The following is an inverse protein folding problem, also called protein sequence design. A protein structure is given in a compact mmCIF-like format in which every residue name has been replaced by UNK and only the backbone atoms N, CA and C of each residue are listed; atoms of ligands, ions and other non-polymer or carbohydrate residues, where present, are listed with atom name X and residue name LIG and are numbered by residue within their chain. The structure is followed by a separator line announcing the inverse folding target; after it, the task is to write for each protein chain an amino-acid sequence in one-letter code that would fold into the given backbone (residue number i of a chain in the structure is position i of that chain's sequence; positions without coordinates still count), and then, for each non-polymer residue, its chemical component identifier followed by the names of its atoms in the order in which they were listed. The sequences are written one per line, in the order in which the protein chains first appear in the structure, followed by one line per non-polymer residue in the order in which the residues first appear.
data_IF_555274737331
#
_entry.id   IF_555274737331
#
_cell.length_a   1.000
_cell.length_b   1.000
_cell.length_c   1.000
_cell.angle_alpha   90.00
_cell.angle_beta   90.00
_cell.angle_gamma   90.00
#
_symmetry.space_group_name_H-M   'P 1'
#
loop_
_entity.id
_entity.type
_entity.pdbx_description
1 polymer ?
#
# COMPACT_ATOMS: atom_id res chain seq x y z
N UNK A 1 -34.16 -3.28 -34.30
CA UNK A 1 -34.78 -2.28 -33.56
C UNK A 1 -33.24 -2.46 -32.39
N UNK A 2 -32.55 -0.97 -32.68
CA UNK A 2 -31.55 -0.45 -32.18
C UNK A 2 -31.42 -0.37 -30.50
N UNK A 3 -31.16 -0.76 -29.55
CA UNK A 3 -31.24 -0.53 -28.33
C UNK A 3 -30.50 0.39 -28.03
N UNK A 4 -30.47 1.63 -27.23
CA UNK A 4 -30.22 2.25 -26.81
C UNK A 4 -29.06 1.79 -25.57
N UNK A 5 -27.85 2.49 -26.07
CA UNK A 5 -26.75 1.90 -25.38
C UNK A 5 -26.71 3.34 -24.85
N UNK A 6 -27.38 3.77 -23.60
CA UNK A 6 -27.32 5.42 -23.12
C UNK A 6 -25.39 5.44 -22.64
N UNK A 7 -25.43 7.11 -22.31
CA UNK A 7 -24.35 7.59 -22.31
C UNK A 7 -23.56 6.95 -21.37
N UNK A 8 -22.26 7.04 -21.17
CA UNK A 8 -21.41 6.57 -20.11
C UNK A 8 -21.43 7.32 -19.29
N UNK A 9 -21.36 7.52 -18.11
CA UNK A 9 -21.07 8.31 -16.65
C UNK A 9 -19.98 8.82 -16.79
N UNK A 10 -20.01 10.14 -16.53
CA UNK A 10 -18.45 11.53 -16.82
C UNK A 10 -17.88 11.13 -15.24
N UNK A 11 -18.12 10.28 -14.91
CA UNK A 11 -16.93 9.80 -13.57
C UNK A 11 -15.94 8.94 -13.76
N UNK A 12 -14.73 8.92 -13.22
CA UNK A 12 -13.82 7.95 -13.69
C UNK A 12 -13.30 7.09 -12.26
N UNK A 13 -13.87 6.56 -11.61
CA UNK A 13 -13.14 5.70 -10.50
C UNK A 13 -14.01 4.18 -10.35
N UNK A 14 -14.43 3.75 -11.40
CA UNK A 14 -14.69 2.44 -11.74
C UNK A 14 -14.31 1.88 -12.87
N UNK A 15 -13.70 0.49 -12.81
CA UNK A 15 -13.17 -0.12 -14.04
C UNK A 15 -14.09 -1.07 -14.60
N UNK A 16 -14.40 -0.90 -15.87
CA UNK A 16 -15.35 -2.30 -16.57
C UNK A 16 -14.68 -2.66 -17.58
N UNK A 17 -15.02 -4.51 -17.58
CA UNK A 17 -14.49 -4.88 -18.21
C UNK A 17 -15.61 -5.49 -19.39
N UNK A 18 -15.09 -5.37 -20.73
CA UNK A 18 -15.63 -5.51 -21.69
C UNK A 18 -14.93 -6.69 -22.23
N UNK A 19 -15.28 -7.81 -22.55
CA UNK A 19 -15.35 -8.98 -23.39
C UNK A 19 -15.19 -9.35 -24.50
N UNK A 20 -14.62 -9.05 -25.78
CA UNK A 20 -14.46 -9.16 -27.01
C UNK A 20 -14.26 -10.37 -27.30
N UNK A 21 -15.43 -11.38 -27.78
CA UNK A 21 -14.70 -12.81 -29.00
C UNK A 21 -15.51 -12.20 -30.21
N UNK A 22 -14.00 -12.36 -31.16
CA UNK A 22 -13.95 -12.15 -32.39
C UNK A 22 -14.09 -13.31 -33.31
N UNK A 23 -14.52 -13.00 -34.12
CA UNK A 23 -14.60 -13.82 -35.63
C UNK A 23 -15.21 -13.35 -37.01
N UNK A 24 -14.48 -13.09 -37.77
CA UNK A 24 -14.66 -12.53 -39.02
C UNK A 24 -13.91 -11.31 -39.47
N UNK A 25 -13.37 -11.40 -40.93
CA UNK A 25 -12.15 -10.84 -41.18
C UNK A 25 -12.69 -9.81 -42.54
N UNK A 26 -12.14 -8.79 -42.71
CA UNK A 26 -11.75 -7.79 -43.68
C UNK A 26 -10.50 -7.23 -43.94
N UNK A 27 -10.58 -6.72 -45.37
CA UNK A 27 -9.17 -6.28 -46.02
C UNK A 27 -8.47 -5.65 -45.33
N UNK A 28 -7.41 -5.47 -46.44
CA UNK A 28 -6.11 -4.41 -45.53
C UNK A 28 -6.34 -3.41 -45.47
N UNK A 29 -6.29 -2.41 -44.86
CA UNK A 29 -6.25 -1.07 -44.88
C UNK A 29 -4.60 -0.12 -45.65
N UNK A 30 -4.03 0.85 -46.36
CA UNK A 30 -3.58 1.15 -46.53
C UNK A 30 -2.29 1.72 -45.32
N UNK A 31 -1.10 1.89 -45.73
CA UNK A 31 -0.29 1.87 -44.20
C UNK A 31 -0.30 3.11 -43.99
N UNK A 32 0.03 3.67 -42.33
CA UNK A 32 -0.10 5.17 -42.10
C UNK A 32 1.13 5.67 -42.61
N UNK A 33 1.49 7.15 -42.87
CA UNK A 33 2.43 8.01 -42.78
C UNK A 33 3.22 7.70 -41.77
N UNK A 34 4.87 7.62 -41.33
CA UNK A 34 5.24 7.24 -40.58
C UNK A 34 5.63 8.15 -39.80
N UNK A 35 4.49 7.97 -38.48
CA UNK A 35 5.26 9.02 -37.18
C UNK A 35 5.99 8.33 -36.55
N UNK A 36 7.33 8.90 -36.25
CA UNK A 36 7.69 8.61 -35.18
C UNK A 36 7.64 7.69 -34.23
N UNK A 37 8.70 6.54 -33.49
CA UNK A 37 7.66 6.00 -32.50
C UNK A 37 7.62 6.75 -31.42
N UNK A 38 6.33 6.85 -31.01
CA UNK A 38 5.81 7.49 -29.69
C UNK A 38 6.21 6.99 -28.82
N UNK A 39 7.23 7.88 -27.90
CA UNK A 39 7.61 6.91 -26.49
C UNK A 39 6.74 6.61 -25.53
N UNK A 40 7.05 5.38 -25.42
CA UNK A 40 5.81 4.82 -24.52
C UNK A 40 5.48 5.51 -23.57
N UNK A 41 4.07 6.03 -23.56
CA UNK A 41 3.57 6.47 -22.02
C UNK A 41 3.67 6.30 -21.12
N UNK A 42 4.09 6.60 -19.91
CA UNK A 42 4.19 5.98 -18.59
C UNK A 42 3.30 5.86 -18.31
N UNK A 43 3.56 4.47 -17.85
CA UNK A 43 2.64 3.22 -17.17
C UNK A 43 2.13 3.89 -15.81
N UNK A 44 1.23 3.62 -15.39
CA UNK A 44 0.49 3.73 -13.97
C UNK A 44 2.01 3.04 -13.10
N UNK A 45 2.21 3.61 -12.23
CA UNK A 45 3.17 3.34 -11.15
C UNK A 45 2.98 1.94 -10.53
N UNK A 46 3.95 1.24 -11.65
CA UNK A 46 4.89 0.28 -10.85
C UNK A 46 6.63 0.46 -9.96
N UNK A 47 6.11 0.33 -8.71
CA UNK A 47 7.21 0.84 -8.00
C UNK A 47 8.93 0.86 -8.80
N UNK A 48 9.05 1.91 -8.97
CA UNK A 48 10.73 1.77 -9.19
C UNK A 48 11.60 1.41 -8.26
N UNK A 49 12.04 0.45 -8.15
CA UNK A 49 13.17 0.61 -6.78
C UNK A 49 14.48 1.11 -7.31
N UNK A 50 14.59 2.09 -8.40
CA UNK A 50 15.73 2.54 -8.50
C UNK A 50 16.25 4.31 -7.14
N UNK A 51 15.43 4.07 -5.96
CA UNK A 51 16.20 5.00 -5.10
C UNK A 51 16.67 4.17 -3.61
N UNK A 52 16.33 2.97 -4.14
CA UNK A 52 16.77 2.01 -2.74
C UNK A 52 16.43 2.18 -1.26
N UNK A 53 14.75 2.81 -1.93
CA UNK A 53 14.37 2.52 -0.54
C UNK A 53 13.07 2.10 -0.83
N UNK A 54 13.03 1.36 0.36
CA UNK A 54 12.17 -0.11 0.97
C UNK A 54 11.77 -0.05 2.27
N UNK A 55 10.78 -0.93 2.38
CA UNK A 55 9.85 -1.07 3.32
C UNK A 55 10.29 -2.98 3.70
N UNK A 56 11.62 -3.05 4.57
CA UNK A 56 12.37 -3.76 4.78
C UNK A 56 11.44 -4.98 5.61
N UNK A 57 10.55 -4.39 6.47
CA UNK A 57 9.95 -5.42 7.62
C UNK A 57 8.98 -4.14 8.62
N UNK A 58 8.39 -5.38 9.07
CA UNK A 58 7.62 -4.31 10.60
C UNK A 58 7.71 -4.99 11.94
N UNK A 59 8.14 -4.18 12.61
CA UNK A 59 8.40 -4.65 14.43
C UNK A 59 7.22 -4.46 14.86
N UNK A 60 6.56 -5.14 15.92
CA UNK A 60 6.14 -5.21 16.70
C UNK A 60 6.67 -4.73 18.13
N UNK A 61 5.61 -3.34 18.52
CA UNK A 61 6.55 -2.54 19.24
C UNK A 61 5.28 -2.64 20.85
N UNK A 62 5.74 -2.72 22.11
CA UNK A 62 4.93 -2.51 23.47
C UNK A 62 5.09 -0.80 23.37
N UNK A 63 3.74 -0.10 23.10
CA UNK A 63 3.87 1.11 23.25
C UNK A 63 3.72 1.63 24.49
N UNK A 64 3.29 0.75 25.74
CA UNK A 64 3.52 1.15 26.87
C UNK A 64 4.87 1.36 27.34
N UNK A 65 5.86 0.38 26.50
CA UNK A 65 7.20 0.43 27.12
C UNK A 65 7.76 1.33 26.22
N UNK A 66 7.71 1.94 25.27
CA UNK A 66 8.49 2.29 24.01
C UNK A 66 9.59 1.06 23.43
N UNK A 67 9.58 0.08 23.71
CA UNK A 67 10.12 -1.17 23.13
C UNK A 67 9.76 -2.50 22.21
N UNK A 68 10.64 -2.15 20.97
CA UNK A 68 10.41 -3.81 20.15
C UNK A 68 10.51 -4.91 21.27
N UNK A 69 9.49 -5.37 20.84
CA UNK A 69 8.88 -6.95 21.10
C UNK A 69 9.97 -8.03 20.13
N UNK A 70 8.72 -8.12 18.81
CA UNK A 70 10.02 -8.94 17.74
C UNK A 70 9.51 -8.84 16.42
N UNK A 71 10.20 -8.88 15.45
CA UNK A 71 9.97 -8.62 13.98
C UNK A 71 8.81 -9.50 13.35
N UNK A 72 7.71 -8.63 12.94
CA UNK A 72 6.35 -9.93 12.28
C UNK A 72 6.95 -10.77 10.89
N UNK A 73 6.20 -11.36 10.69
CA UNK A 73 5.79 -12.51 10.09
C UNK A 73 4.65 -12.34 9.31
N UNK A 74 4.54 -12.62 8.07
CA UNK A 74 3.18 -12.56 7.30
C UNK A 74 2.20 -13.70 7.12
N UNK A 75 1.38 -13.36 7.80
CA UNK A 75 0.21 -14.34 8.30
C UNK A 75 0.64 -15.23 9.55
N UNK A 76 1.21 -14.36 10.68
CA UNK A 76 1.04 -14.55 12.32
C UNK A 76 0.36 -14.13 12.78
N UNK A 77 0.17 -14.97 14.23
CA UNK A 77 -0.87 -14.96 15.20
C UNK A 77 -0.23 -13.59 16.31
N UNK A 78 -0.65 -12.42 16.53
CA UNK A 78 -0.78 -11.78 17.52
C UNK A 78 -2.04 -12.40 18.66
N UNK A 79 -0.94 -12.49 19.80
CA UNK A 79 -2.09 -13.11 20.64
C UNK A 79 -2.07 -12.27 22.13
N UNK A 80 -3.42 -11.36 22.17
CA UNK A 80 -3.02 -10.16 23.40
C UNK A 80 -2.86 -10.77 24.60
N UNK A 81 -3.35 -12.22 24.94
CA UNK A 81 -2.61 -12.63 26.07
C UNK A 81 -1.03 -12.85 26.34
N UNK A 82 -0.37 -12.80 25.33
CA UNK A 82 1.22 -12.76 25.58
C UNK A 82 1.60 -11.11 25.14
N UNK A 83 1.12 -10.55 24.32
CA UNK A 83 2.17 -9.25 24.08
C UNK A 83 1.47 -8.12 24.53
N UNK A 84 0.34 -8.26 25.15
CA UNK A 84 -0.66 -7.41 26.61
C UNK A 84 -1.50 -6.17 25.22
N UNK A 85 -1.75 -5.65 25.68
CA UNK A 85 -2.87 -4.65 25.06
C UNK A 85 -2.35 -3.08 24.10
N UNK A 86 -1.03 -2.83 25.28
CA UNK A 86 -0.06 -1.59 24.18
C UNK A 86 0.48 -1.96 23.46
N UNK A 87 -0.29 -1.89 22.43
CA UNK A 87 0.43 -2.47 21.14
C UNK A 87 1.08 -1.37 19.81
N UNK A 88 2.24 -1.41 19.34
CA UNK A 88 2.28 -0.30 18.29
C UNK A 88 3.05 -1.35 16.83
N UNK A 89 2.68 -0.50 16.00
CA UNK A 89 3.43 -1.71 14.47
C UNK A 89 4.03 -0.57 14.01
N UNK A 90 5.59 -1.05 13.77
CA UNK A 90 6.59 0.12 13.17
C UNK A 90 7.07 -0.45 11.94
N UNK A 91 7.09 -0.24 10.94
CA UNK A 91 7.70 0.04 9.51
C UNK A 91 8.72 0.02 9.40
N UNK A 92 9.68 -0.63 9.37
CA UNK A 92 11.32 -0.96 9.12
C UNK A 92 11.78 -0.67 7.54
N UNK A 93 12.78 0.50 7.57
CA UNK A 93 12.80 1.09 6.19
C UNK A 93 13.75 0.90 6.18
N UNK A 94 14.40 0.68 4.55
CA UNK A 94 15.73 1.31 4.17
C UNK A 94 15.91 2.50 3.32
N UNK A 95 17.25 3.25 3.13
CA UNK A 95 16.98 4.55 2.57
C UNK A 95 16.86 5.43 3.69
N UNK A 96 16.13 6.73 2.52
CA UNK A 96 15.62 8.03 3.66
C UNK A 96 14.56 8.30 2.99
N UNK A 97 13.59 7.41 3.58
CA UNK A 97 12.31 7.87 3.14
C UNK A 97 11.89 9.40 3.93
N UNK A 98 10.77 10.38 2.64
CA UNK A 98 10.56 11.76 3.38
C UNK A 98 9.44 11.22 4.24
N UNK A 99 8.52 9.99 3.52
CA UNK A 99 7.51 9.51 4.44
C UNK A 99 7.22 8.20 4.67
N UNK A 100 6.42 7.61 5.40
CA UNK A 100 5.63 6.23 5.12
C UNK A 100 3.86 6.43 5.57
N UNK A 101 3.47 5.88 3.97
CA UNK A 101 2.02 5.52 4.48
C UNK A 101 1.77 4.33 4.49
N UNK A 102 0.27 3.78 5.24
CA UNK A 102 0.16 3.15 5.67
C UNK A 102 -1.33 2.81 5.14
N UNK A 103 -1.45 1.84 4.50
CA UNK A 103 -3.14 1.29 3.79
C UNK A 103 -3.28 0.14 4.82
N UNK A 104 -4.20 0.30 5.55
CA UNK A 104 -5.23 -1.11 6.34
C UNK A 104 -6.58 -1.56 5.80
N UNK A 105 -6.54 -2.76 5.26
CA UNK A 105 -7.46 -3.46 4.81
C UNK A 105 -8.18 -2.84 3.87
N UNK A 106 -7.36 -2.44 3.04
CA UNK A 106 -7.72 -1.41 1.28
C UNK A 106 -8.00 0.06 1.68
N UNK A 107 -7.89 0.40 3.20
CA UNK A 107 -8.09 1.91 3.20
C UNK A 107 -7.10 2.16 3.21
N UNK A 108 -6.51 3.35 1.62
CA UNK A 108 -5.57 4.31 1.50
C UNK A 108 -5.22 5.15 2.23
N UNK A 109 -3.82 5.51 2.54
CA UNK A 109 -3.82 6.61 3.73
C UNK A 109 -4.24 6.34 5.04
N UNK A 110 -4.34 5.70 5.75
CA UNK A 110 -4.94 5.47 7.35
C UNK A 110 -4.21 6.32 7.90
N UNK A 111 -2.37 6.47 7.55
CA UNK A 111 -1.44 6.92 8.26
C UNK A 111 -0.26 7.72 7.33
N UNK A 112 0.19 8.88 7.62
CA UNK A 112 1.57 8.75 7.01
C UNK A 112 2.50 9.97 7.97
N UNK A 113 3.17 8.78 8.33
CA UNK A 113 4.58 8.94 8.84
C UNK A 113 5.92 10.18 8.19
N UNK A 114 5.80 11.25 8.61
CA UNK A 114 6.76 12.05 8.08
C UNK A 114 8.08 11.85 8.41
N UNK A 115 8.73 11.40 9.79
CA UNK A 115 9.48 11.28 10.74
C UNK A 115 9.91 9.99 11.59
N UNK A 116 11.09 9.25 11.28
CA UNK A 116 11.30 8.48 12.28
C UNK A 116 11.28 8.44 13.77
N UNK A 117 10.61 7.28 14.03
CA UNK A 117 9.95 6.01 13.79
C UNK A 117 8.71 6.16 12.69
N UNK A 118 8.75 5.11 12.00
CA UNK A 118 8.05 4.81 10.88
C UNK A 118 6.21 4.24 11.96
N UNK A 119 5.51 4.73 12.52
CA UNK A 119 4.70 3.75 13.46
C UNK A 119 3.41 4.35 12.78
N UNK A 120 2.33 2.78 12.76
CA UNK A 120 1.21 2.70 11.90
C UNK A 120 -0.06 4.17 12.70
N UNK A 121 -0.09 3.79 13.94
CA UNK A 121 -0.50 5.08 14.89
C UNK A 121 0.13 6.46 14.77
N UNK A 122 1.25 6.33 14.27
CA UNK A 122 2.37 7.03 14.61
C UNK A 122 2.96 7.40 16.15
N UNK A 123 3.65 8.46 16.42
CA UNK A 123 4.34 8.63 17.60
C UNK A 123 5.06 9.74 17.97
N UNK A 124 5.28 10.53 19.08
CA UNK A 124 5.51 12.19 19.49
C UNK A 124 6.92 11.78 19.97
N UNK A 125 8.21 11.85 19.11
CA UNK A 125 9.43 11.77 19.73
C UNK A 125 9.97 10.37 20.53
N UNK A 126 9.48 9.15 19.72
CA UNK A 126 9.75 8.38 20.32
C UNK A 126 8.67 7.50 21.32
N UNK A 127 7.55 8.14 21.82
CA UNK A 127 6.45 7.50 22.42
C UNK A 127 5.72 7.41 21.52
N UNK A 128 5.41 6.10 21.36
CA UNK A 128 4.71 5.26 20.32
C UNK A 128 3.33 5.51 20.80
N UNK A 129 2.34 5.90 19.80
CA UNK A 129 0.87 5.46 20.10
C UNK A 129 0.49 4.49 19.92
N UNK A 130 -0.48 4.17 20.76
CA UNK A 130 -1.38 2.51 21.18
C UNK A 130 -2.05 2.49 19.72
N UNK A 131 -1.56 1.63 19.58
CA UNK A 131 -2.82 0.27 18.13
C UNK A 131 -3.41 -0.19 18.96
N UNK A 132 -4.78 0.12 19.09
CA UNK A 132 -6.06 -1.19 19.76
C UNK A 132 -6.35 -1.97 18.75
N UNK A 133 -5.90 -2.95 17.87
CA UNK A 133 -6.60 -3.19 17.15
C UNK A 133 -7.80 -4.23 18.30
N UNK A 134 -8.95 -4.57 16.93
CA UNK A 134 -10.01 -5.40 17.04
C UNK A 134 -9.28 -7.04 17.01
N UNK A 135 -9.86 -8.37 17.61
CA UNK A 135 -9.79 -8.92 16.95
C UNK A 135 -10.09 -9.65 15.99
N UNK A 136 -8.83 -9.81 14.77
CA UNK A 136 -9.64 -10.38 13.29
C UNK A 136 -8.32 -10.06 12.63
N UNK A 137 -8.23 -10.21 11.07
CA UNK A 137 -7.39 -10.17 10.04
C UNK A 137 -7.26 -8.70 9.42
N UNK A 138 -5.89 -8.33 9.35
CA UNK A 138 -5.46 -6.83 9.04
C UNK A 138 -4.26 -7.10 8.15
N UNK A 139 -4.85 -6.71 7.22
CA UNK A 139 -4.19 -6.34 5.93
C UNK A 139 -3.42 -5.23 5.66
N UNK A 140 -2.05 -4.96 6.39
CA UNK A 140 -1.26 -3.69 6.55
C UNK A 140 -0.32 -3.35 5.22
N UNK A 141 -0.26 -2.51 4.30
CA UNK A 141 0.62 -2.27 3.23
C UNK A 141 1.42 -1.25 4.07
N UNK A 142 2.88 -0.80 4.02
CA UNK A 142 3.41 0.36 3.98
C UNK A 142 4.33 0.28 2.49
N UNK A 143 4.26 2.15 2.08
CA UNK A 143 4.31 2.48 1.30
C UNK A 143 5.68 3.37 1.74
N UNK A 144 6.71 3.38 1.29
CA UNK A 144 8.00 4.74 1.65
C UNK A 144 8.15 5.47 0.12
N UNK A 145 8.01 7.10 0.87
CA UNK A 145 8.06 7.86 -0.36
C UNK A 145 9.24 8.82 -0.25
N UNK A 146 9.94 9.08 -1.03
CA UNK A 146 10.87 10.30 -0.83
C UNK A 146 10.76 11.70 -0.56
N UNK A 147 9.35 11.98 -0.84
CA UNK A 147 9.26 13.13 0.13
C UNK A 147 7.94 13.30 1.28
N UNK A 148 7.70 14.31 2.30
CA UNK A 148 6.94 14.05 3.16
C UNK A 148 5.71 14.19 2.23
N UNK A 149 4.30 13.82 3.47
CA UNK A 149 3.23 13.56 3.30
C UNK A 149 2.46 12.78 2.03
N UNK A 150 3.83 11.58 1.76
CA UNK A 150 3.22 11.01 0.94
C UNK A 150 3.84 11.41 -0.37
N UNK A 151 4.14 12.16 -0.67
CA UNK A 151 4.70 13.28 -1.89
C UNK A 151 5.96 12.75 -2.70
N UNK A 152 6.55 12.44 -3.72
CA UNK A 152 7.62 12.69 -4.43
C UNK A 152 7.47 10.99 -5.20
N UNK A 153 8.17 10.52 -4.90
CA UNK A 153 8.18 9.08 -5.87
C UNK A 153 8.35 7.55 -4.41
N UNK A 154 7.48 6.65 -5.11
CA UNK A 154 7.02 5.90 -4.33
C UNK A 154 8.31 4.86 -4.23
N UNK A 155 8.31 4.41 -3.24
CA UNK A 155 9.59 3.15 -2.87
C UNK A 155 9.24 2.00 -3.14
N UNK A 156 9.66 0.78 -2.62
CA UNK A 156 9.36 -0.34 -2.88
C UNK A 156 8.54 -1.06 -1.42
N UNK A 157 7.35 -1.20 -1.57
CA UNK A 157 6.23 -0.98 -0.67
C UNK A 157 5.76 -2.77 0.02
N UNK A 158 5.92 -3.22 1.19
CA UNK A 158 5.60 -4.39 1.83
C UNK A 158 4.11 -4.50 2.39
N UNK A 159 3.56 -5.77 2.02
CA UNK A 159 2.63 -6.06 2.95
C UNK A 159 2.63 -6.80 3.93
N UNK A 160 1.83 -6.38 5.00
CA UNK A 160 2.24 -7.81 6.06
C UNK A 160 0.44 -7.89 6.07
N UNK A 161 0.28 -9.35 6.47
CA UNK A 161 -0.78 -9.83 6.88
C UNK A 161 -0.60 -10.14 8.05
N UNK A 162 -1.53 -10.13 9.35
CA UNK A 162 -1.87 -10.82 10.57
C UNK A 162 -3.03 -11.30 11.16
N UNK A 163 -2.88 -11.87 12.12
CA UNK A 163 -4.49 -12.22 12.62
C UNK A 163 -4.16 -12.13 14.12
N UNK A 164 -4.95 -10.89 14.71
CA UNK A 164 -5.22 -10.40 15.93
C UNK A 164 -5.78 -11.37 16.64
N UNK A 165 -5.92 -12.07 17.65
CA UNK A 165 -6.49 -13.04 18.65
C UNK A 165 -6.21 -12.51 20.50
N UNK A 166 -7.17 -13.41 21.09
CA UNK A 166 -7.14 -13.14 22.61
C UNK A 166 -7.30 -14.65 23.06
N UNK A 167 -6.55 -15.04 23.40
CA UNK A 167 -6.52 -16.37 24.51
C UNK A 167 -7.13 -16.69 25.89
N UNK A 168 -7.27 -15.24 26.47
CA UNK A 168 -7.28 -15.20 27.87
C UNK A 168 -9.10 -15.70 28.26
#
# INVERSE_FOLDING_TARGET
GLRDLGEPPRDRHLDWVALVRRAGSRAPAPPPPNVDPAAPTPAVGAPSTANGLEVTGFTLVDACLDRDQYPLQGGEKIDLARTGDCLALRADVSGAPGSVRFDVDGRVAQRIENVAPYALSGDRSGDYAIWQPGRGTYRIRAVPFTGRAGSGSAGAARTLEITVEDSR
#
